data_IF_835229767937
#
_entry.id   IF_835229767937
#
_cell.length_a   1.000
_cell.length_b   1.000
_cell.length_c   1.000
_cell.angle_alpha   90.00
_cell.angle_beta   90.00
_cell.angle_gamma   90.00
#
_symmetry.space_group_name_H-M   'P 1'
#
loop_
_entity.id
_entity.type
_entity.pdbx_description
1 polymer ?
#
# COMPACT_ATOMS: atom_id res chain seq x y z
N UNK A 1 -1.94 -5.59 -36.91
CA UNK A 1 -1.36 -5.82 -35.93
C UNK A 1 -1.61 -7.32 -35.39
N UNK A 2 -0.75 -8.27 -34.98
CA UNK A 2 -0.89 -9.12 -34.20
C UNK A 2 0.08 -9.10 -32.52
N UNK A 3 -1.25 -9.07 -31.53
CA UNK A 3 -0.51 -8.28 -30.55
C UNK A 3 0.03 -9.82 -30.02
N UNK A 4 1.69 -9.88 -30.15
CA UNK A 4 2.14 -10.71 -29.01
C UNK A 4 2.29 -10.71 -27.52
N UNK A 5 1.94 -12.10 -26.75
CA UNK A 5 2.43 -12.28 -25.41
C UNK A 5 2.80 -11.11 -25.13
N UNK A 6 3.97 -10.99 -25.40
CA UNK A 6 5.19 -9.75 -25.49
C UNK A 6 4.90 -8.38 -24.84
N UNK A 7 4.01 -8.29 -25.94
CA UNK A 7 3.04 -6.66 -25.74
C UNK A 7 2.60 -6.46 -24.89
N UNK A 8 1.64 -7.69 -24.56
CA UNK A 8 0.41 -7.75 -22.97
C UNK A 8 1.32 -7.34 -21.70
N UNK A 9 2.71 -8.24 -21.90
CA UNK A 9 3.00 -8.36 -20.73
C UNK A 9 3.82 -6.99 -20.33
N UNK A 10 4.60 -5.99 -21.75
CA UNK A 10 4.87 -4.62 -21.34
C UNK A 10 4.16 -3.68 -20.93
N UNK A 11 3.03 -3.43 -21.42
CA UNK A 11 1.64 -2.76 -21.39
C UNK A 11 0.95 -2.67 -19.53
N UNK A 12 0.90 -4.42 -19.20
CA UNK A 12 0.93 -4.63 -18.27
C UNK A 12 1.58 -4.00 -17.12
N UNK A 13 2.49 -4.49 -17.36
CA UNK A 13 3.87 -4.10 -16.27
C UNK A 13 4.10 -2.46 -16.42
N UNK A 14 4.14 -1.72 -17.60
CA UNK A 14 3.73 -0.18 -17.89
C UNK A 14 2.92 -0.21 -16.88
N UNK A 15 1.78 -0.24 -17.24
CA UNK A 15 0.30 -0.03 -16.10
C UNK A 15 0.56 -0.02 -14.47
N UNK A 16 1.00 -1.20 -14.43
CA UNK A 16 1.35 -1.06 -12.88
C UNK A 16 2.65 -0.22 -12.01
N UNK A 17 3.57 -0.45 -13.31
CA UNK A 17 4.56 0.90 -12.12
C UNK A 17 3.60 1.70 -12.68
N UNK A 18 3.12 2.48 -13.39
CA UNK A 18 2.36 3.98 -13.38
C UNK A 18 1.50 4.00 -12.61
N UNK A 19 0.78 2.86 -12.04
CA UNK A 19 0.06 3.19 -10.30
C UNK A 19 0.44 3.15 -9.47
N UNK A 20 1.32 2.40 -9.57
CA UNK A 20 2.67 2.43 -8.19
C UNK A 20 3.23 4.03 -8.03
N UNK A 21 3.50 4.58 -9.40
CA UNK A 21 4.30 5.81 -8.90
C UNK A 21 3.21 7.16 -8.57
N UNK A 22 1.90 6.61 -9.07
CA UNK A 22 0.83 7.56 -8.92
C UNK A 22 0.77 7.57 -7.46
N UNK A 23 0.36 6.16 -6.78
CA UNK A 23 0.30 6.23 -5.23
C UNK A 23 1.25 6.49 -4.46
N UNK A 24 2.35 6.18 -5.03
CA UNK A 24 3.83 7.01 -4.24
C UNK A 24 4.19 8.49 -3.90
N UNK A 25 3.23 9.41 -5.05
CA UNK A 25 3.16 10.32 -5.38
C UNK A 25 2.45 11.23 -4.28
N UNK A 26 0.96 10.69 -4.35
CA UNK A 26 -0.08 11.11 -3.79
C UNK A 26 -0.40 10.22 -2.75
N UNK A 27 0.00 9.57 -2.50
CA UNK A 27 -0.59 8.53 -1.18
C UNK A 27 -0.14 8.89 -0.22
N UNK A 28 -1.07 9.47 1.68
CA UNK A 28 -0.13 9.81 2.74
C UNK A 28 0.18 8.37 3.04
N UNK A 29 1.35 8.71 4.05
CA UNK A 29 1.79 7.64 4.82
C UNK A 29 0.64 6.66 5.28
N UNK A 30 0.83 5.03 5.41
CA UNK A 30 -0.78 4.44 6.09
C UNK A 30 -0.24 5.27 7.55
N UNK A 31 -1.29 5.48 8.37
CA UNK A 31 -1.54 5.64 9.99
C UNK A 31 -1.88 4.31 10.27
N UNK A 32 -0.94 3.54 10.88
CA UNK A 32 -1.15 2.31 11.53
C UNK A 32 -2.61 2.67 12.82
N UNK A 33 -2.66 3.56 13.30
CA UNK A 33 -3.10 4.01 14.52
C UNK A 33 -4.80 4.46 14.16
N UNK A 34 -4.87 4.66 12.83
CA UNK A 34 -6.26 4.85 11.85
C UNK A 34 -6.47 3.86 11.35
N UNK A 35 -6.15 2.98 10.73
CA UNK A 35 -5.73 1.80 9.94
C UNK A 35 -7.21 1.05 10.95
N UNK A 36 -8.15 0.59 9.48
CA UNK A 36 -8.90 -0.42 10.30
C UNK A 36 -8.55 -1.41 10.72
N UNK A 37 -9.02 -2.67 11.15
CA UNK A 37 -8.37 -3.82 11.95
C UNK A 37 -7.49 -4.49 10.66
N UNK A 38 -8.58 -4.84 9.44
CA UNK A 38 -7.89 -6.02 8.47
C UNK A 38 -6.68 -5.25 7.97
N UNK A 39 -6.48 -4.13 8.26
CA UNK A 39 -5.36 -3.31 7.23
C UNK A 39 -4.31 -2.92 8.42
N UNK A 40 -4.71 -2.86 9.69
CA UNK A 40 -3.54 -1.99 10.54
C UNK A 40 -2.68 -3.41 11.11
N UNK A 41 -2.45 -4.63 10.59
CA UNK A 41 -1.63 -5.24 11.07
C UNK A 41 -1.14 -5.66 12.43
N UNK A 42 -1.80 -5.04 13.19
CA UNK A 42 -1.92 -5.59 14.65
C UNK A 42 -2.73 -6.34 15.38
N UNK A 43 -2.78 -7.15 16.26
CA UNK A 43 -3.59 -8.38 16.65
C UNK A 43 -4.61 -7.99 16.74
N UNK A 44 -5.73 -6.68 16.95
CA UNK A 44 -6.59 -6.19 16.89
C UNK A 44 -6.72 -6.01 18.72
N UNK A 45 -6.14 -6.94 19.68
CA UNK A 45 -6.05 -6.78 20.76
C UNK A 45 -6.01 -4.92 21.37
N UNK A 46 -5.19 -4.25 20.83
CA UNK A 46 -5.54 -2.90 21.36
C UNK A 46 -5.87 -1.80 20.40
N UNK A 47 -6.98 -1.33 21.28
CA UNK A 47 -7.38 0.07 20.04
C UNK A 47 -6.65 1.23 20.23
N UNK A 48 -5.53 1.35 20.86
CA UNK A 48 -4.14 1.94 20.58
C UNK A 48 -2.79 1.37 20.40
N UNK A 49 -2.30 1.62 19.44
CA UNK A 49 -1.10 0.51 19.30
C UNK A 49 -0.28 -0.12 19.79
N UNK A 50 0.46 -0.73 19.55
CA UNK A 50 1.04 -1.75 20.82
C UNK A 50 1.89 -0.70 21.89
N UNK A 51 1.91 -1.01 23.14
CA UNK A 51 2.14 -0.67 24.27
C UNK A 51 3.82 0.11 24.28
N UNK A 52 4.52 -0.22 23.30
CA UNK A 52 6.11 0.25 22.48
C UNK A 52 6.04 1.49 21.72
N UNK A 53 4.98 1.41 20.59
CA UNK A 53 4.57 2.36 19.48
C UNK A 53 4.13 3.98 19.76
N UNK A 54 3.97 3.86 21.18
CA UNK A 54 3.47 5.70 21.82
C UNK A 54 4.52 6.97 21.37
N UNK A 55 4.05 7.52 20.09
CA UNK A 55 5.25 7.96 19.75
C UNK A 55 5.79 8.81 21.15
N UNK A 56 6.83 8.89 21.95
CA UNK A 56 7.77 10.06 22.89
C UNK A 56 7.07 11.73 22.35
N UNK A 57 6.30 12.62 23.08
CA UNK A 57 6.41 13.92 22.84
C UNK A 57 7.48 14.62 22.65
#
# INVERSE_FOLDING_TARGET
MTFKRSHAIVVLLLGILGLLLLDLLFSAPIDPFRAPPPLAFGSGAQAAGGFCAAPLE
#
